data_IF_526662391847
#
_entry.id   IF_526662391847
#
_cell.length_a   1.000
_cell.length_b   1.000
_cell.length_c   1.000
_cell.angle_alpha   90.00
_cell.angle_beta   90.00
_cell.angle_gamma   90.00
#
_symmetry.space_group_name_H-M   'P 1'
#
loop_
_entity.id
_entity.type
_entity.pdbx_description
1 polymer ?
#
# COMPACT_ATOMS: atom_id res chain seq x y z
N UNK A 1 18.36 16.00 -5.96
CA UNK A 1 17.63 14.95 -6.36
C UNK A 1 16.15 15.52 -6.33
N UNK A 2 15.29 15.35 -7.05
CA UNK A 2 12.98 15.94 -7.12
C UNK A 2 12.76 14.95 -5.91
N UNK A 3 12.18 15.21 -4.79
CA UNK A 3 11.28 14.52 -4.23
C UNK A 3 10.03 13.77 -4.96
N UNK A 4 9.54 12.46 -4.94
CA UNK A 4 8.70 12.02 -4.98
C UNK A 4 7.77 11.45 -4.26
N UNK A 5 6.53 12.11 -4.15
CA UNK A 5 6.03 11.49 -2.45
C UNK A 5 4.71 10.70 -3.05
N UNK A 6 4.85 9.49 -2.21
CA UNK A 6 3.77 8.46 -2.22
C UNK A 6 3.02 7.87 -1.24
N UNK A 7 1.89 7.20 -1.60
CA UNK A 7 1.29 6.93 -0.80
C UNK A 7 1.27 4.91 -0.80
N UNK A 8 1.38 4.46 0.63
CA UNK A 8 1.43 3.01 0.25
C UNK A 8 -0.35 2.12 1.25
N UNK A 9 -0.85 1.90 0.16
CA UNK A 9 -2.36 1.34 0.34
C UNK A 9 -1.75 0.24 0.23
N UNK A 10 -2.57 -0.83 1.43
CA UNK A 10 -2.40 -2.74 1.67
C UNK A 10 -1.47 -3.05 1.46
N UNK A 11 0.07 -2.00 2.06
CA UNK A 11 1.17 -2.18 2.50
C UNK A 11 1.69 -3.48 1.81
N UNK A 12 1.03 -4.47 3.09
CA UNK A 12 1.57 -5.83 3.54
C UNK A 12 2.81 -5.42 4.37
N UNK A 13 3.65 -6.43 4.11
CA UNK A 13 5.06 -6.14 4.84
C UNK A 13 5.91 -5.05 3.56
N UNK A 14 5.62 -4.30 2.76
CA UNK A 14 6.39 -3.62 2.02
C UNK A 14 7.02 -3.60 0.67
N UNK A 15 6.50 -4.62 0.43
CA UNK A 15 6.93 -5.49 -0.84
C UNK A 15 7.28 -4.33 -2.36
N UNK A 16 5.63 -3.59 -2.08
CA UNK A 16 5.68 -2.80 -3.57
C UNK A 16 6.30 -1.33 -2.97
N UNK A 17 6.44 -1.17 -2.43
CA UNK A 17 7.15 0.08 -1.73
C UNK A 17 8.69 0.26 -1.85
N UNK A 18 9.33 -1.23 -1.52
CA UNK A 18 10.38 -1.58 -1.68
C UNK A 18 10.89 -1.50 -3.10
N UNK A 19 10.05 -1.82 -4.09
CA UNK A 19 10.64 -1.79 -5.68
C UNK A 19 10.21 -0.81 -6.20
N UNK A 20 8.87 0.18 -5.36
CA UNK A 20 9.11 1.84 -6.14
C UNK A 20 10.11 2.40 -5.42
N UNK A 21 10.55 2.48 -4.14
CA UNK A 21 12.02 3.15 -4.21
C UNK A 21 12.85 2.83 -4.56
N UNK A 22 13.49 1.93 -4.92
CA UNK A 22 14.62 1.39 -5.87
C UNK A 22 14.63 1.70 -7.20
N UNK A 23 13.24 1.77 -7.68
CA UNK A 23 13.24 2.26 -9.27
C UNK A 23 13.42 4.33 -8.87
N UNK A 24 12.01 4.61 -8.06
CA UNK A 24 12.65 5.98 -7.89
C UNK A 24 13.89 6.63 -8.09
N UNK A 25 14.92 5.80 -6.97
CA UNK A 25 16.18 6.58 -6.77
C UNK A 25 16.69 5.78 -7.82
N UNK A 26 16.79 4.74 -8.95
CA UNK A 26 17.33 4.55 -10.17
C UNK A 26 17.23 5.37 -11.01
N UNK A 27 16.04 6.34 -11.29
CA UNK A 27 15.51 7.46 -12.01
C UNK A 27 16.21 8.65 -11.18
N UNK A 28 16.82 9.08 -10.59
CA UNK A 28 16.98 9.75 -9.58
C UNK A 28 16.33 11.15 -8.43
N UNK A 29 15.41 10.25 -8.67
CA UNK A 29 14.35 11.08 -7.28
C UNK A 29 14.49 10.00 -6.40
N UNK A 30 14.54 11.61 -5.22
CA UNK A 30 14.55 11.06 -3.44
C UNK A 30 12.91 10.66 -3.27
N UNK A 31 12.43 9.00 -2.89
CA UNK A 31 11.15 8.63 -2.92
C UNK A 31 10.74 9.42 -0.85
N UNK A 32 9.46 9.25 -1.32
CA UNK A 32 8.85 9.78 0.12
C UNK A 32 7.40 8.95 0.52
N UNK A 33 7.39 8.60 1.84
CA UNK A 33 6.55 7.75 2.09
C UNK A 33 5.57 8.84 2.41
N UNK A 34 4.23 8.94 2.38
CA UNK A 34 3.77 10.16 3.50
C UNK A 34 3.24 9.27 4.32
N UNK A 35 2.12 8.12 3.74
CA UNK A 35 1.39 7.89 4.40
C UNK A 35 1.45 5.83 3.89
N UNK A 36 1.51 5.16 4.94
CA UNK A 36 1.10 3.59 4.74
C UNK A 36 -0.31 3.06 4.92
N UNK A 37 -1.01 2.05 4.46
CA UNK A 37 -2.40 1.62 5.43
C UNK A 37 -2.28 -0.09 5.48
N UNK A 38 -2.29 -0.68 6.76
CA UNK A 38 -2.25 -2.16 6.70
C UNK A 38 -3.00 -2.89 7.93
N UNK A 39 -4.05 -3.37 7.33
CA UNK A 39 -5.31 -4.13 8.76
C UNK A 39 -4.24 -4.93 9.25
N UNK A 40 -3.70 -6.06 8.96
CA UNK A 40 -3.29 -7.01 9.01
C UNK A 40 -2.11 -7.24 10.10
N UNK A 41 -2.44 -6.60 11.36
CA UNK A 41 -0.88 -6.62 12.59
C UNK A 41 0.15 -7.57 12.73
N UNK A 42 0.64 -8.55 12.00
CA UNK A 42 1.62 -9.16 11.70
C UNK A 42 2.43 -8.48 11.06
N UNK A 43 1.39 -8.12 9.66
CA UNK A 43 2.25 -7.47 8.66
C UNK A 43 2.49 -5.59 9.05
N UNK A 44 1.75 -5.40 9.87
CA UNK A 44 2.50 -3.91 10.13
C UNK A 44 3.59 -4.12 11.26
N UNK A 45 3.72 -5.24 12.04
CA UNK A 45 5.28 -5.35 12.72
C UNK A 45 5.74 -5.50 11.94
N UNK A 46 6.05 -6.32 11.09
CA UNK A 46 7.09 -6.73 9.96
C UNK A 46 7.49 -5.39 9.14
N UNK A 47 6.25 -4.23 8.92
CA UNK A 47 6.52 -3.18 8.11
C UNK A 47 7.28 -2.66 9.04
N UNK A 48 6.97 -1.90 10.02
CA UNK A 48 7.59 -1.02 11.48
C UNK A 48 8.64 -1.64 11.39
N UNK A 49 9.06 -2.66 11.59
CA UNK A 49 10.73 -3.48 11.70
C UNK A 49 11.60 -2.89 10.49
N UNK A 50 11.14 -2.68 9.63
CA UNK A 50 11.90 -2.60 8.06
C UNK A 50 11.87 -0.87 8.08
N UNK A 51 10.73 -0.52 8.01
CA UNK A 51 10.47 0.67 7.36
C UNK A 51 11.13 2.25 9.04
N UNK A 52 10.66 1.48 9.92
CA UNK A 52 10.83 2.69 11.23
C UNK A 52 9.38 3.43 11.04
N UNK A 53 8.10 3.07 10.48
CA UNK A 53 7.02 3.56 10.25
C UNK A 53 6.08 3.03 11.14
N UNK A 54 5.46 3.45 11.40
CA UNK A 54 3.65 2.90 11.42
C UNK A 54 3.00 3.13 10.80
N UNK A 55 2.20 1.85 10.36
CA UNK A 55 1.08 2.41 9.69
C UNK A 55 -0.19 2.20 10.49
N UNK A 56 -0.81 3.31 9.41
CA UNK A 56 -2.20 3.68 9.67
C UNK A 56 -3.35 2.74 10.34
N UNK A 57 -3.41 1.50 9.67
CA UNK A 57 -4.17 0.64 9.95
C UNK A 57 -5.16 0.60 8.72
N UNK A 58 -6.85 0.33 8.95
CA UNK A 58 -7.57 0.50 8.35
C UNK A 58 -8.05 1.39 7.40
N UNK A 59 -7.99 1.21 5.98
CA UNK A 59 -7.82 1.94 5.04
C UNK A 59 -9.45 2.82 5.03
N UNK A 60 -10.73 2.25 5.41
CA UNK A 60 -11.76 2.42 5.27
C UNK A 60 -11.86 3.79 6.44
N UNK A 61 -11.31 3.98 7.21
CA UNK A 61 -11.39 5.10 8.29
C UNK A 61 -10.67 6.00 8.00
N UNK A 62 -9.70 6.07 6.60
CA UNK A 62 -8.83 7.23 6.55
C UNK A 62 -10.38 8.06 5.88
N UNK A 63 -10.12 9.04 6.05
CA UNK A 63 -11.05 10.30 5.25
C UNK A 63 -10.18 11.27 4.38
N UNK A 64 -8.84 11.31 4.40
CA UNK A 64 -8.21 12.00 3.10
C UNK A 64 -6.54 11.21 2.96
N UNK A 65 -6.38 11.69 1.51
CA UNK A 65 -5.00 11.34 1.75
C UNK A 65 -4.31 12.71 1.37
N UNK A 66 -2.66 12.77 1.33
CA UNK A 66 -2.06 13.77 1.79
C UNK A 66 -1.76 14.17 -0.06
N UNK A 67 -1.61 15.44 0.06
CA UNK A 67 -1.23 15.34 -1.77
C UNK A 67 0.14 14.46 -2.19
N UNK A 68 0.24 14.02 -3.56
CA UNK A 68 0.97 12.84 -3.88
C UNK A 68 1.36 12.84 -5.05
N UNK A 69 1.76 12.35 -5.48
CA UNK A 69 2.36 11.83 -6.86
C UNK A 69 2.36 10.71 -7.42
N UNK A 70 2.04 9.75 -6.45
CA UNK A 70 1.82 8.31 -6.59
C UNK A 70 1.35 7.61 -5.55
N UNK A 71 0.46 6.94 -5.78
CA UNK A 71 -0.58 6.08 -5.09
C UNK A 71 -0.25 4.59 -5.50
N UNK A 72 0.52 3.99 -4.61
CA UNK A 72 0.54 2.30 -4.70
C UNK A 72 -0.63 1.75 -3.89
N UNK A 73 -1.05 0.47 -4.47
CA UNK A 73 -2.16 -0.05 -4.29
C UNK A 73 -2.09 -1.26 -4.29
N UNK A 74 -2.06 -2.58 -3.59
CA UNK A 74 -1.93 -3.97 -3.26
C UNK A 74 -3.48 -4.34 -2.67
N UNK A 75 -3.98 -4.19 -3.53
CA UNK A 75 -5.67 -4.47 -2.85
C UNK A 75 -5.65 -5.68 -3.52
N UNK A 76 -6.65 -6.75 -2.12
CA UNK A 76 -6.42 -8.21 -2.11
C UNK A 76 -7.30 -8.92 -3.23
N UNK A 77 -6.62 -10.03 -4.28
CA UNK A 77 -6.95 -10.57 -5.31
C UNK A 77 -7.95 -11.29 -5.05
N UNK A 78 -8.37 -11.87 -3.41
CA UNK A 78 -8.98 -13.20 -3.53
C UNK A 78 -10.32 -13.40 -3.99
N UNK A 79 -10.64 -12.15 -4.39
CA UNK A 79 -12.23 -12.44 -5.20
C UNK A 79 -11.83 -12.25 -6.39
N UNK A 80 -11.06 -12.16 -7.26
CA UNK A 80 -10.68 -11.93 -8.73
C UNK A 80 -9.78 -13.06 -9.35
N UNK A 81 -8.98 -13.92 -8.30
CA UNK A 81 -8.56 -14.98 -8.52
C UNK A 81 -9.04 -16.18 -9.22
N UNK A 82 -8.32 -17.11 -10.17
CA UNK A 82 -8.77 -17.80 -10.44
C UNK A 82 -9.23 -18.97 -9.85
N UNK A 83 -7.84 -19.05 -8.21
CA UNK A 83 -7.85 -20.61 -7.54
C UNK A 83 -8.69 -20.27 -6.31
N UNK A 84 -9.70 -18.69 -6.49
CA UNK A 84 -10.59 -17.86 -5.53
C UNK A 84 -11.92 -18.33 -6.04
N UNK A 85 -12.85 -18.35 -5.05
CA UNK A 85 -14.38 -18.50 -5.02
C UNK A 85 -15.01 -17.69 -6.51
N UNK A 86 -14.47 -16.92 -7.34
CA UNK A 86 -14.62 -15.96 -7.94
C UNK A 86 -16.00 -14.83 -7.86
N UNK A 87 -16.21 -14.63 -6.71
CA UNK A 87 -16.65 -13.91 -5.87
C UNK A 87 -17.18 -12.54 -6.60
N UNK A 88 -15.87 -12.10 -7.07
CA UNK A 88 -15.40 -10.62 -7.55
C UNK A 88 -15.77 -9.25 -7.13
N UNK A 89 -16.36 -8.58 -7.12
CA UNK A 89 -17.34 -7.37 -6.20
C UNK A 89 -17.84 -7.54 -5.43
N UNK A 90 -18.88 -8.44 -5.43
CA UNK A 90 -19.70 -9.53 -4.57
C UNK A 90 -18.82 -9.66 -2.70
N UNK A 91 -17.97 -9.45 -2.75
CA UNK A 91 -16.89 -10.15 -1.71
C UNK A 91 -16.85 -8.50 -0.96
N UNK A 92 -16.41 -7.98 0.37
CA UNK A 92 -16.24 -7.25 1.02
C UNK A 92 -14.76 -6.80 0.74
N UNK A 93 -13.69 -7.85 0.97
CA UNK A 93 -12.40 -7.30 -0.05
C UNK A 93 -12.16 -7.10 -0.99
N UNK A 94 -13.33 -7.38 -2.15
CA UNK A 94 -13.25 -7.11 -3.25
C UNK A 94 -13.75 -5.62 -4.19
N UNK A 95 -14.41 -4.93 -3.15
CA UNK A 95 -14.94 -3.32 -3.12
C UNK A 95 -13.64 -2.69 -2.30
N UNK A 96 -12.57 -3.19 -2.36
CA UNK A 96 -11.61 -1.85 -1.69
C UNK A 96 -10.78 -1.67 -2.66
N UNK A 97 -11.29 -1.65 -4.36
CA UNK A 97 -10.67 -0.71 -5.47
C UNK A 97 -11.95 0.94 -5.87
N UNK A 98 -12.87 0.70 -4.79
CA UNK A 98 -13.58 1.81 -4.94
C UNK A 98 -13.66 2.67 -3.66
#
# INVERSE_FOLDING_TARGET
MKIIKFIDLFAGIGGIRLGFEKAASSLGFKPQCLLSSEINQDSRWVYQANFKEQSFGDIRTLEHLPEHDVLLAGFPCQSFSYAGKKRRLWRYEGNLIF
#
